data_IF_592299767777
#
_entry.id   IF_592299767777
#
_cell.length_a   1.000
_cell.length_b   1.000
_cell.length_c   1.000
_cell.angle_alpha   90.00
_cell.angle_beta   90.00
_cell.angle_gamma   90.00
#
_symmetry.space_group_name_H-M   'P 1'
#
loop_
_entity.id
_entity.type
_entity.pdbx_description
1 polymer ?
#
# COMPACT_ATOMS: atom_id res chain seq x y z
N UNK A 1 -22.29 8.80 -6.81
CA UNK A 1 -21.79 7.51 -6.83
C UNK A 1 -21.28 7.19 -8.12
N UNK A 2 -22.21 7.13 -9.59
CA UNK A 2 -21.53 6.60 -10.51
C UNK A 2 -20.28 7.30 -11.24
N UNK A 3 -20.15 8.31 -10.74
CA UNK A 3 -18.52 9.23 -11.77
C UNK A 3 -17.69 8.13 -10.84
N UNK A 4 -17.59 8.53 -9.77
CA UNK A 4 -16.48 7.36 -8.47
C UNK A 4 -15.94 6.05 -9.26
N UNK A 5 -17.06 5.77 -9.31
CA UNK A 5 -17.08 4.24 -10.23
C UNK A 5 -16.72 4.06 -11.73
N UNK A 6 -17.18 5.32 -12.53
CA UNK A 6 -16.01 5.26 -13.81
C UNK A 6 -14.81 5.62 -13.50
N UNK A 7 -14.42 6.55 -12.50
CA UNK A 7 -12.95 6.92 -12.26
C UNK A 7 -11.97 5.93 -11.74
N UNK A 8 -12.57 5.17 -11.10
CA UNK A 8 -11.95 4.01 -10.45
C UNK A 8 -11.82 2.41 -11.64
N UNK A 9 -13.03 2.46 -12.42
CA UNK A 9 -12.74 1.66 -13.70
C UNK A 9 -11.72 2.06 -14.74
N UNK A 10 -11.92 2.98 -14.92
CA UNK A 10 -10.64 4.12 -15.70
C UNK A 10 -9.42 3.92 -14.79
N UNK A 11 -8.83 4.14 -13.56
CA UNK A 11 -7.93 3.61 -13.20
C UNK A 11 -7.34 2.15 -13.30
N UNK A 12 -8.36 0.94 -13.23
CA UNK A 12 -7.60 -0.36 -13.00
C UNK A 12 -7.62 -0.84 -15.07
N UNK A 13 -8.46 -0.15 -15.82
CA UNK A 13 -8.52 0.25 -17.41
C UNK A 13 -6.85 0.45 -17.87
N UNK A 14 -6.58 1.71 -17.31
CA UNK A 14 -5.06 2.38 -17.50
C UNK A 14 -3.79 1.04 -17.31
N UNK A 15 -3.88 0.58 -16.32
CA UNK A 15 -3.22 -0.24 -15.79
C UNK A 15 -2.75 -2.02 -16.60
N UNK A 16 -3.88 -1.94 -16.81
CA UNK A 16 -4.20 -3.51 -17.31
C UNK A 16 -4.12 -2.81 -19.18
N UNK A 17 -3.40 -1.63 -19.66
CA UNK A 17 -2.99 -1.62 -21.15
C UNK A 17 -1.44 -2.04 -20.91
N UNK A 18 -1.04 -1.95 -20.08
CA UNK A 18 0.31 -1.73 -20.45
C UNK A 18 0.76 -3.42 -19.90
N UNK A 19 0.47 -4.35 -20.53
CA UNK A 19 0.79 -5.96 -20.26
C UNK A 19 2.20 -6.10 -20.15
N UNK A 20 2.92 -5.52 -20.58
CA UNK A 20 4.43 -6.20 -20.98
C UNK A 20 5.30 -5.35 -19.91
N UNK A 21 4.72 -4.54 -19.33
CA UNK A 21 5.34 -3.74 -17.98
C UNK A 21 4.60 -4.73 -16.79
N UNK A 22 3.55 -5.35 -16.87
CA UNK A 22 3.19 -5.59 -15.60
C UNK A 22 4.10 -7.40 -16.01
N UNK A 23 3.96 -7.91 -17.09
CA UNK A 23 4.92 -9.57 -16.83
C UNK A 23 6.00 -9.20 -16.39
N UNK A 24 6.87 -7.80 -16.96
CA UNK A 24 8.10 -7.69 -16.46
C UNK A 24 8.14 -7.36 -14.83
N UNK A 25 7.35 -6.34 -14.36
CA UNK A 25 6.72 -6.41 -12.72
C UNK A 25 6.75 -7.72 -12.07
N UNK A 26 6.15 -8.56 -12.66
CA UNK A 26 5.34 -10.44 -11.91
C UNK A 26 7.08 -10.84 -11.78
N UNK A 27 7.45 -10.82 -13.16
CA UNK A 27 9.07 -11.77 -12.99
C UNK A 27 9.97 -10.71 -12.19
N UNK A 28 9.86 -9.73 -11.77
CA UNK A 28 10.81 -8.55 -11.28
C UNK A 28 10.34 -9.07 -9.29
N UNK A 29 9.04 -8.83 -9.34
CA UNK A 29 8.61 -9.57 -7.86
C UNK A 29 8.32 -10.79 -7.48
N UNK A 30 8.70 -12.22 -8.51
CA UNK A 30 9.53 -12.85 -8.19
C UNK A 30 10.52 -13.06 -7.66
N UNK A 31 11.11 -13.23 -8.79
CA UNK A 31 12.65 -13.28 -8.77
C UNK A 31 13.30 -12.74 -6.68
N UNK A 32 12.77 -11.22 -6.60
CA UNK A 32 12.50 -10.85 -5.47
C UNK A 32 12.45 -11.55 -4.21
N UNK A 33 11.02 -12.30 -4.68
CA UNK A 33 10.56 -12.95 -4.12
C UNK A 33 10.98 -14.33 -3.83
N UNK A 34 11.96 -15.19 -4.51
CA UNK A 34 12.34 -16.37 -4.41
C UNK A 34 14.27 -15.89 -3.38
N UNK A 35 14.69 -14.17 -3.90
CA UNK A 35 15.71 -14.07 -3.22
C UNK A 35 15.45 -13.75 -1.69
N UNK A 36 14.40 -13.35 -1.02
CA UNK A 36 14.05 -13.32 0.23
C UNK A 36 13.33 -14.54 1.40
N UNK A 37 12.54 -15.35 -0.28
CA UNK A 37 12.19 -16.57 0.56
C UNK A 37 13.56 -17.70 1.10
N UNK A 38 14.59 -17.70 0.09
CA UNK A 38 15.99 -18.03 0.76
C UNK A 38 16.30 -17.53 1.74
N UNK A 39 16.33 -16.22 2.14
CA UNK A 39 17.12 -15.61 2.42
C UNK A 39 16.25 -15.89 4.24
N UNK A 40 14.72 -15.83 4.22
CA UNK A 40 13.75 -16.52 5.22
C UNK A 40 14.28 -17.92 5.66
N UNK A 41 14.40 -18.67 4.38
CA UNK A 41 15.12 -20.53 4.93
C UNK A 41 15.91 -19.98 5.81
N UNK A 42 17.32 -19.39 5.54
CA UNK A 42 18.15 -19.48 6.05
C UNK A 42 18.46 -19.21 7.52
N UNK A 43 17.26 -17.95 7.88
CA UNK A 43 17.35 -17.48 9.02
C UNK A 43 16.25 -18.27 9.99
N UNK A 44 15.04 -18.69 9.48
CA UNK A 44 14.30 -19.84 10.28
C UNK A 44 14.81 -20.93 10.50
N UNK A 45 15.97 -21.62 9.84
CA UNK A 45 16.66 -23.09 10.09
C UNK A 45 17.43 -22.51 10.97
N UNK A 46 18.23 -21.68 11.14
CA UNK A 46 19.09 -21.16 12.77
C UNK A 46 18.25 -20.60 14.00
N UNK A 47 17.04 -20.48 13.39
CA UNK A 47 16.28 -19.65 14.52
C UNK A 47 14.99 -19.73 14.45
N UNK A 48 14.41 -20.94 14.73
CA UNK A 48 12.54 -21.55 14.26
C UNK A 48 11.69 -20.62 15.17
N UNK A 49 10.75 -20.29 15.11
CA UNK A 49 9.63 -19.72 15.54
C UNK A 49 9.56 -17.69 15.85
N UNK A 50 10.97 -17.35 15.09
CA UNK A 50 11.26 -16.13 15.17
C UNK A 50 10.16 -14.98 15.03
N UNK A 51 10.01 -14.51 15.79
CA UNK A 51 9.16 -13.09 15.76
C UNK A 51 7.90 -13.38 15.69
N UNK A 52 7.91 -15.31 16.60
CA UNK A 52 6.07 -15.35 16.52
C UNK A 52 5.75 -16.19 15.09
N UNK A 53 6.36 -16.26 14.23
CA UNK A 53 5.94 -17.26 12.87
C UNK A 53 6.75 -18.22 12.76
N UNK A 54 6.36 -19.93 12.24
CA UNK A 54 7.07 -20.77 11.68
C UNK A 54 7.57 -20.36 11.09
N UNK A 55 8.11 -21.37 10.10
CA UNK A 55 9.06 -20.92 8.41
C UNK A 55 7.96 -20.89 7.87
N UNK A 56 6.48 -22.42 7.66
CA UNK A 56 5.30 -21.59 6.80
C UNK A 56 4.98 -20.36 6.38
N UNK A 57 4.88 -19.62 7.82
CA UNK A 57 4.11 -18.53 7.87
C UNK A 57 5.28 -17.32 7.97
N UNK A 58 6.31 -17.37 8.18
CA UNK A 58 7.36 -16.55 7.40
C UNK A 58 7.41 -16.60 5.90
N UNK A 59 7.44 -18.07 5.34
CA UNK A 59 7.66 -17.77 3.78
C UNK A 59 6.52 -16.80 2.91
N UNK A 60 5.39 -17.73 4.03
CA UNK A 60 4.02 -16.93 3.03
C UNK A 60 3.92 -14.98 3.77
N UNK A 61 4.57 -14.88 4.69
CA UNK A 61 4.49 -13.12 4.69
C UNK A 61 5.50 -12.39 3.80
N UNK A 62 6.53 -13.36 3.15
CA UNK A 62 6.93 -12.86 2.27
C UNK A 62 6.37 -13.03 1.01
N UNK A 63 5.91 -13.79 0.62
CA UNK A 63 4.55 -13.83 -0.84
C UNK A 63 3.68 -13.00 -0.78
N UNK A 64 3.27 -12.51 0.36
CA UNK A 64 2.01 -11.78 0.48
C UNK A 64 3.15 -10.55 0.34
N UNK A 65 4.07 -10.00 0.76
CA UNK A 65 4.96 -8.66 0.78
C UNK A 65 5.31 -8.26 -0.66
N UNK A 66 5.51 -9.25 -1.71
CA UNK A 66 5.75 -9.51 -3.57
C UNK A 66 4.31 -9.14 -3.61
N UNK A 67 3.37 -9.84 -3.46
CA UNK A 67 1.54 -9.60 -3.60
C UNK A 67 1.51 -8.40 -3.57
N UNK A 68 1.28 -7.75 -2.30
CA UNK A 68 0.86 -5.83 -1.55
C UNK A 68 1.91 -5.11 -1.90
N UNK A 69 2.98 -4.96 -2.52
CA UNK A 69 3.96 -4.26 -2.98
C UNK A 69 3.42 -3.22 -3.78
N UNK A 70 3.16 -3.88 -5.07
CA UNK A 70 2.53 -2.36 -6.31
C UNK A 70 0.89 -2.26 -5.52
N UNK A 71 0.41 -3.13 -4.90
CA UNK A 71 -0.89 -3.09 -4.74
C UNK A 71 -1.14 -2.28 -3.47
N UNK A 72 -0.35 -1.94 -2.80
CA UNK A 72 -0.07 -0.89 -1.62
C UNK A 72 0.97 0.27 -2.33
N UNK A 73 1.18 0.33 -3.25
CA UNK A 73 2.66 1.35 -3.82
C UNK A 73 3.66 2.07 -2.27
N UNK A 74 4.17 0.80 -2.35
CA UNK A 74 4.90 0.93 -1.35
C UNK A 74 6.33 1.27 -1.80
N UNK A 75 7.04 1.14 -3.08
CA UNK A 75 7.89 2.12 -4.07
C UNK A 75 7.29 2.88 -4.72
N UNK A 76 6.31 3.68 -4.36
CA UNK A 76 6.19 4.87 -5.18
C UNK A 76 5.43 4.46 -6.88
N UNK A 77 5.38 5.39 -7.67
CA UNK A 77 4.98 5.15 -9.36
C UNK A 77 3.38 5.06 -9.17
N UNK A 78 2.41 5.50 -8.02
CA UNK A 78 1.19 5.93 -7.93
C UNK A 78 0.49 6.94 -8.61
N UNK A 79 -0.78 7.94 -8.63
CA UNK A 79 -1.05 8.56 -9.17
C UNK A 79 -0.20 9.93 -7.87
N UNK A 80 0.39 9.98 -7.30
CA UNK A 80 1.18 10.84 -6.37
C UNK A 80 2.26 11.68 -7.03
N UNK A 81 2.96 10.91 -8.25
CA UNK A 81 3.58 11.97 -9.19
C UNK A 81 3.09 12.55 -10.05
N UNK A 82 1.84 12.07 -11.20
CA UNK A 82 1.49 12.71 -11.76
C UNK A 82 0.15 14.32 -10.71
N UNK A 83 -0.19 14.18 -9.54
CA UNK A 83 -0.35 14.95 -8.80
C UNK A 83 0.53 16.22 -8.11
N UNK A 84 1.84 15.74 -8.53
CA UNK A 84 2.96 16.34 -7.77
C UNK A 84 3.01 17.28 -8.65
N UNK A 85 3.50 16.58 -9.98
CA UNK A 85 3.46 17.33 -11.66
C UNK A 85 1.94 18.42 -12.07
N UNK A 86 1.31 18.07 -11.81
CA UNK A 86 -0.39 18.94 -11.82
C UNK A 86 0.16 20.17 -10.98
N UNK A 87 0.63 19.90 -9.93
CA UNK A 87 0.83 21.07 -8.75
C UNK A 87 1.89 21.74 -9.54
N UNK A 88 3.10 21.23 -9.95
CA UNK A 88 4.26 22.21 -10.14
C UNK A 88 3.76 22.98 -11.50
N UNK A 89 3.17 22.82 -12.25
CA UNK A 89 2.92 22.97 -13.93
C UNK A 89 1.25 24.01 -13.49
N UNK A 90 1.11 23.89 -12.53
CA UNK A 90 -0.20 24.64 -12.39
C UNK A 90 -1.77 24.01 -13.25
N UNK A 91 -1.73 23.10 -13.57
CA UNK A 91 -2.72 21.76 -13.86
C UNK A 91 -3.59 21.88 -12.80
N UNK A 92 -3.18 21.91 -11.99
CA UNK A 92 -3.83 21.64 -10.63
C UNK A 92 -5.15 22.21 -10.88
N UNK A 93 -5.17 23.69 -10.92
CA UNK A 93 -6.34 24.48 -11.21
C UNK A 93 -7.67 24.05 -12.44
N UNK A 94 -6.94 23.07 -13.44
CA UNK A 94 -8.22 22.38 -14.26
C UNK A 94 -8.96 22.02 -13.13
N UNK A 95 -7.96 20.75 -12.42
CA UNK A 95 -8.77 20.18 -11.52
C UNK A 95 -9.62 20.59 -10.43
N UNK A 96 -9.53 21.43 -9.60
CA UNK A 96 -10.08 22.34 -8.66
C UNK A 96 -11.47 23.07 -9.46
N UNK A 97 -11.49 22.95 -10.74
CA UNK A 97 -12.74 23.78 -11.24
C UNK A 97 -13.55 22.75 -11.71
N UNK A 98 -13.26 21.45 -11.80
CA UNK A 98 -14.20 20.38 -11.98
C UNK A 98 -14.96 20.01 -10.55
N UNK A 99 -16.75 19.63 -10.95
CA UNK A 99 -17.61 19.19 -9.70
C UNK A 99 -17.18 18.24 -8.84
N UNK A 100 -16.14 17.83 -8.41
CA UNK A 100 -15.91 17.17 -8.12
C UNK A 100 -14.81 16.75 -6.99
N UNK A 101 -15.05 16.15 -5.81
CA UNK A 101 -14.12 16.41 -4.31
C UNK A 101 -12.37 15.71 -4.96
N UNK A 102 -11.56 16.25 -4.68
CA UNK A 102 -10.43 16.29 -5.53
C UNK A 102 -9.76 15.15 -4.80
N UNK A 103 -10.05 14.52 -3.83
CA UNK A 103 -9.42 13.54 -2.84
C UNK A 103 -10.23 12.59 -3.13
N UNK A 104 -11.19 12.44 -3.51
CA UNK A 104 -11.96 11.54 -3.49
C UNK A 104 -11.85 11.08 -5.39
N UNK A 105 -11.90 12.01 -5.95
CA UNK A 105 -11.10 11.87 -7.40
C UNK A 105 -10.25 10.69 -7.12
N UNK A 106 -9.09 11.20 -7.09
CA UNK A 106 -7.51 10.58 -6.95
C UNK A 106 -7.72 8.96 -6.06
N UNK A 107 -8.72 9.15 -5.11
CA UNK A 107 -8.68 8.00 -4.41
C UNK A 107 -9.47 6.96 -5.20
N UNK A 108 -10.38 7.18 -5.81
CA UNK A 108 -11.28 6.59 -6.85
C UNK A 108 -10.47 5.40 -8.10
N UNK A 109 -9.64 6.47 -8.55
CA UNK A 109 -8.44 5.92 -9.36
C UNK A 109 -7.36 4.99 -8.54
N UNK A 110 -6.51 5.26 -7.19
CA UNK A 110 -5.78 4.41 -7.17
C UNK A 110 -6.57 3.29 -6.60
N UNK A 111 -8.09 3.11 -6.00
CA UNK A 111 -8.70 2.56 -5.96
C UNK A 111 -8.77 1.05 -7.05
N UNK A 112 -9.01 1.71 -8.37
CA UNK A 112 -9.30 1.14 -9.75
C UNK A 112 -7.54 0.53 -9.73
N UNK A 113 -6.32 0.61 -9.49
CA UNK A 113 -5.06 0.80 -9.92
C UNK A 113 -5.12 -0.39 -8.70
N UNK A 114 -5.04 0.11 -7.46
CA UNK A 114 -4.85 -1.35 -6.53
C UNK A 114 -5.59 -2.92 -6.86
N UNK A 115 -6.75 -2.37 -7.13
CA UNK A 115 -7.40 -4.07 -8.06
C UNK A 115 -6.71 -4.28 -8.83
N UNK A 116 -6.70 -3.89 -9.94
CA UNK A 116 -5.30 -4.18 -11.18
C UNK A 116 -4.10 -4.93 -10.51
N UNK A 117 -3.44 -4.57 -9.73
CA UNK A 117 -2.27 -4.73 -9.08
C UNK A 117 -2.21 -6.04 -8.43
N UNK A 118 -3.20 -6.08 -7.16
CA UNK A 118 -3.51 -7.20 -6.68
C UNK A 118 -4.08 -8.15 -7.59
N UNK A 119 -5.36 -8.30 -8.79
CA UNK A 119 -5.23 -9.58 -9.32
C UNK A 119 -3.91 -9.34 -10.55
N UNK A 120 -3.45 -8.97 -11.13
CA UNK A 120 -2.50 -8.85 -12.15
C UNK A 120 -0.87 -9.11 -11.64
N UNK A 121 -0.29 -8.99 -10.63
CA UNK A 121 0.56 -8.65 -9.97
C UNK A 121 0.79 -9.22 -8.44
N UNK A 122 -0.13 -9.32 -7.97
CA UNK A 122 -0.37 -9.66 -6.45
C UNK A 122 -0.65 -11.34 -6.68
N UNK A 123 -1.41 -12.42 -7.48
CA UNK A 123 -1.84 -13.23 -7.32
C UNK A 123 -0.63 -14.50 -8.13
N UNK A 124 0.14 -14.21 -9.46
CA UNK A 124 0.96 -14.47 -9.75
C UNK A 124 1.78 -15.06 -8.87
N UNK A 125 2.75 -14.13 -8.31
CA UNK A 125 4.05 -14.08 -6.91
C UNK A 125 3.44 -15.45 -6.03
N UNK A 126 2.54 -14.93 -5.86
CA UNK A 126 1.57 -15.92 -4.75
C UNK A 126 1.30 -17.29 -4.96
N UNK A 127 1.15 -17.39 -6.24
CA UNK A 127 1.06 -19.05 -6.97
C UNK A 127 2.36 -19.90 -6.90
N UNK A 128 3.03 -18.86 -7.43
CA UNK A 128 4.81 -19.18 -7.84
C UNK A 128 5.35 -19.62 -6.57
N UNK A 129 5.07 -18.96 -5.48
CA UNK A 129 5.72 -19.23 -3.92
C UNK A 129 4.40 -20.39 -3.50
N UNK A 130 3.43 -20.25 -3.68
CA UNK A 130 2.66 -21.92 -3.00
C UNK A 130 2.85 -23.24 -3.96
N UNK A 131 3.85 -22.88 -4.64
CA UNK A 131 4.12 -24.43 -5.76
C UNK A 131 5.59 -24.66 -5.30
N UNK A 132 6.58 -23.74 -4.73
CA UNK A 132 7.95 -23.79 -4.56
C UNK A 132 8.15 -23.97 -3.02
N UNK A 133 7.07 -23.45 -2.45
CA UNK A 133 7.25 -23.36 -0.67
C UNK A 133 6.13 -24.21 -0.13
N UNK A 134 6.22 -24.88 0.78
CA UNK A 134 5.11 -25.04 1.78
C UNK A 134 4.74 -23.82 2.55
N UNK A 135 3.60 -22.64 1.63
CA UNK A 135 2.60 -21.51 2.42
C UNK A 135 1.45 -22.24 3.47
N UNK A 136 1.43 -20.91 4.53
CA UNK A 136 0.61 -21.05 5.72
C UNK A 136 -0.60 -20.56 4.80
N UNK A 137 -1.27 -20.77 4.07
CA UNK A 137 -2.58 -20.82 3.66
C UNK A 137 -3.81 -20.79 4.41
N UNK A 138 -4.49 -19.45 3.84
CA UNK A 138 -5.88 -19.59 5.00
C UNK A 138 -6.76 -20.77 4.79
N UNK A 139 -7.26 -21.93 5.31
CA UNK A 139 -8.07 -22.82 5.36
C UNK A 139 -9.50 -22.26 4.80
N UNK A 140 -9.93 -21.25 5.77
CA UNK A 140 -11.19 -20.68 6.18
C UNK A 140 -11.43 -19.51 4.69
N UNK A 141 -12.94 -19.29 3.66
CA UNK A 141 -13.56 -18.52 3.39
C UNK A 141 -13.44 -17.31 4.26
N UNK A 142 -13.62 -16.86 5.23
CA UNK A 142 -13.73 -16.33 6.20
C UNK A 142 -12.55 -15.19 6.56
N UNK A 143 -11.51 -16.18 6.36
CA UNK A 143 -10.09 -15.42 6.51
C UNK A 143 -9.49 -14.49 5.78
N UNK A 144 -10.02 -15.46 4.24
CA UNK A 144 -9.64 -14.39 2.96
C UNK A 144 -10.48 -13.47 2.41
N UNK A 145 -11.73 -13.31 3.10
CA UNK A 145 -12.65 -12.00 3.15
C UNK A 145 -12.13 -11.23 4.15
N UNK A 146 -11.81 -12.07 5.40
CA UNK A 146 -11.14 -10.62 5.92
C UNK A 146 -9.93 -10.44 5.68
N UNK A 147 -8.91 -10.73 5.33
CA UNK A 147 -7.37 -10.55 4.26
C UNK A 147 -7.93 -9.20 3.40
N UNK A 148 -8.93 -9.56 2.70
CA UNK A 148 -9.44 -8.74 1.30
C UNK A 148 -9.70 -6.98 2.25
N UNK A 149 -10.49 -7.70 3.11
CA UNK A 149 -11.10 -6.00 4.04
C UNK A 149 -9.77 -5.48 4.19
N UNK A 150 -8.84 -6.03 5.07
CA UNK A 150 -7.77 -5.51 5.40
C UNK A 150 -6.61 -4.84 4.11
N UNK A 151 -6.31 -5.90 3.51
CA UNK A 151 -5.86 -4.78 2.18
C UNK A 151 -6.64 -3.87 1.82
N UNK A 152 -7.91 -3.88 1.63
CA UNK A 152 -8.99 -2.85 0.97
C UNK A 152 -8.34 -1.63 1.89
N UNK A 153 -8.70 -1.83 3.25
CA UNK A 153 -8.53 -0.65 4.26
C UNK A 153 -6.64 -0.14 4.78
N UNK A 154 -5.83 -0.93 4.22
CA UNK A 154 -4.16 -0.82 3.90
C UNK A 154 -4.48 0.08 2.67
N UNK A 155 -5.00 0.17 1.95
CA UNK A 155 -4.73 0.69 0.06
C UNK A 155 -4.76 2.36 0.55
N UNK A 156 -6.43 1.89 1.37
CA UNK A 156 -6.68 3.51 1.52
C UNK A 156 -5.90 4.41 2.68
N UNK A 157 -4.98 3.37 3.66
CA UNK A 157 -4.01 3.80 4.25
C UNK A 157 -2.65 4.11 3.61
N UNK A 158 -2.49 3.63 2.42
CA UNK A 158 -1.17 4.37 1.48
C UNK A 158 -1.81 5.38 1.04
N UNK A 159 -3.17 4.90 0.46
CA UNK A 159 -3.16 6.52 -0.40
C UNK A 159 -3.40 7.71 0.51
N UNK A 160 -3.62 7.63 1.46
CA UNK A 160 -3.97 8.84 2.33
C UNK A 160 -2.57 9.42 2.24
N UNK A 161 -1.32 8.55 2.55
CA UNK A 161 -0.24 9.07 2.70
C UNK A 161 0.62 9.80 1.93
N UNK A 162 0.10 9.13 0.53
CA UNK A 162 0.71 9.30 -0.66
C UNK A 162 0.22 11.00 -1.32
N UNK A 163 -1.14 11.22 -0.72
CA UNK A 163 -1.91 12.16 -1.10
C UNK A 163 -1.36 13.17 0.04
N UNK A 164 -1.01 13.17 0.84
CA UNK A 164 -0.10 14.23 2.07
C UNK A 164 0.93 14.50 1.07
N UNK A 165 2.16 13.30 0.86
CA UNK A 165 3.19 13.86 0.26
C UNK A 165 2.84 14.18 -0.83
N UNK A 166 1.82 14.06 -2.01
CA UNK A 166 1.87 15.42 -3.24
C UNK A 166 1.26 16.16 -2.69
N UNK A 167 0.48 16.54 -1.52
CA UNK A 167 0.25 17.85 -0.79
C UNK A 167 1.26 18.78 -0.85
N UNK A 168 2.47 18.24 -0.63
CA UNK A 168 3.69 19.14 0.63
C UNK A 168 4.17 19.71 -1.05
N UNK A 169 4.44 19.73 -2.10
CA UNK A 169 4.44 19.84 -3.40
C UNK A 169 3.86 21.37 -3.80
N UNK A 170 3.08 21.74 -3.27
CA UNK A 170 2.55 23.35 -2.73
C UNK A 170 3.11 24.25 -2.29
N UNK A 171 4.19 23.80 -1.28
CA UNK A 171 5.20 24.22 -0.15
C UNK A 171 6.57 24.17 -1.24
N UNK A 172 6.58 22.84 -1.55
CA UNK A 172 8.13 22.83 -2.16
C UNK A 172 8.24 22.56 -3.42
N UNK A 173 9.42 23.53 -3.83
CA UNK A 173 10.30 23.26 -5.32
C UNK A 173 10.20 21.99 -6.36
N UNK A 174 10.56 21.31 -5.01
CA UNK A 174 11.00 19.64 -5.65
C UNK A 174 10.38 18.83 -4.70
N UNK A 175 9.13 17.93 -5.29
CA UNK A 175 8.64 17.20 -4.28
C UNK A 175 9.12 15.51 -4.84
N UNK A 176 10.36 15.47 -5.47
CA UNK A 176 11.04 14.74 -5.33
C UNK A 176 11.56 13.72 -4.35
N UNK A 177 12.22 14.76 -3.58
CA UNK A 177 12.78 14.71 -2.39
C UNK A 177 12.03 13.73 -0.81
N UNK A 178 10.93 14.29 -1.18
CA UNK A 178 9.72 14.03 -0.11
C UNK A 178 9.12 12.51 -0.48
N UNK A 179 8.94 12.56 -1.92
CA UNK A 179 8.10 11.35 -2.26
C UNK A 179 9.47 10.32 -2.27
N UNK A 180 10.54 10.29 -2.35
CA UNK A 180 11.80 9.12 -2.26
C UNK A 180 11.32 9.23 -0.91
N UNK A 181 11.63 9.88 0.61
CA UNK A 181 11.63 9.35 1.83
C UNK A 181 10.22 9.09 2.54
N UNK A 182 8.80 9.35 1.84
CA UNK A 182 7.74 8.53 1.91
C UNK A 182 7.84 6.91 1.22
N UNK A 183 8.59 6.88 0.53
CA UNK A 183 8.90 5.80 -0.21
C UNK A 183 9.62 4.95 0.99
N UNK A 184 11.07 5.29 1.39
CA UNK A 184 11.57 4.59 1.98
C UNK A 184 10.98 4.18 4.10
N UNK A 185 10.11 5.34 3.73
CA UNK A 185 9.55 4.85 5.22
C UNK A 185 8.79 3.70 4.94
N UNK A 186 7.60 4.16 3.72
CA UNK A 186 7.27 2.71 3.57
C UNK A 186 7.10 1.85 3.62
N UNK A 187 8.99 1.61 2.41
CA UNK A 187 9.31 0.08 2.59
C UNK A 187 9.77 -0.21 4.25
N UNK A 188 10.46 0.49 5.24
CA UNK A 188 10.54 0.76 6.76
C UNK A 188 9.40 -0.18 7.38
N UNK A 189 8.67 0.63 7.47
CA UNK A 189 7.76 0.41 8.40
C UNK A 189 6.48 -0.21 8.42
N UNK A 190 6.05 -1.00 6.74
CA UNK A 190 5.43 -1.68 6.99
C UNK A 190 5.61 -2.85 7.05
N UNK A 191 7.21 -3.15 7.43
CA UNK A 191 7.41 -4.69 7.89
C UNK A 191 7.75 -5.52 6.26
N UNK A 192 8.01 -4.54 4.99
CA UNK A 192 8.62 -5.22 3.97
C UNK A 192 9.64 -5.55 3.88
N UNK A 193 10.60 -5.27 4.44
CA UNK A 193 12.10 -5.36 4.28
C UNK A 193 12.10 -6.67 5.27
N UNK A 194 11.49 -6.76 6.73
CA UNK A 194 11.52 -7.47 7.75
C UNK A 194 10.01 -7.83 8.53
N UNK A 195 9.59 -8.69 9.12
CA UNK A 195 8.14 -8.17 9.96
C UNK A 195 8.48 -7.72 10.96
N UNK A 196 7.62 -6.27 11.60
CA UNK A 196 7.89 -5.67 12.65
C UNK A 196 7.95 -6.31 13.98
N UNK A 197 7.15 -7.79 14.43
CA UNK A 197 7.83 -8.24 15.12
C UNK A 197 8.72 -8.57 15.51
N UNK A 198 9.88 -8.51 14.39
CA UNK A 198 11.53 -8.56 14.57
C UNK A 198 12.16 -7.20 15.16
N UNK A 199 11.41 -6.42 15.12
CA UNK A 199 12.00 -5.02 15.44
C UNK A 199 12.68 -5.10 17.24
N UNK A 200 13.49 -4.44 17.84
CA UNK A 200 13.91 -5.12 19.00
C UNK A 200 12.54 -3.46 19.88
N UNK A 201 12.15 -4.22 21.05
CA UNK A 201 11.69 -2.70 22.20
C UNK A 201 11.65 -1.99 21.46
N UNK A 202 11.18 -0.79 21.89
CA UNK A 202 10.19 0.73 21.46
C UNK A 202 10.36 0.68 19.72
N UNK A 203 11.24 0.32 19.04
CA UNK A 203 11.44 0.69 17.36
C UNK A 203 10.39 -0.79 17.01
N UNK A 204 10.02 -1.51 17.53
CA UNK A 204 9.13 -2.81 17.31
C UNK A 204 7.58 -2.20 17.45
N UNK A 205 7.35 -1.33 19.06
CA UNK A 205 6.07 -0.55 19.30
C UNK A 205 5.73 0.24 18.75
N UNK A 206 6.53 1.28 18.28
CA UNK A 206 6.63 2.73 17.36
C UNK A 206 6.28 2.16 15.83
N UNK A 207 7.14 0.94 15.32
CA UNK A 207 6.94 0.63 13.89
C UNK A 207 4.93 0.32 13.51
N UNK A 208 4.84 -0.71 14.47
CA UNK A 208 3.50 -1.28 14.47
C UNK A 208 2.26 -0.64 14.99
N UNK A 209 3.01 0.53 15.62
CA UNK A 209 1.79 1.82 15.89
C UNK A 209 1.31 2.69 14.72
N UNK A 210 2.34 2.92 13.99
CA UNK A 210 2.31 3.58 12.52
C UNK A 210 1.95 3.31 11.85
N UNK A 211 1.07 3.75 10.79
CA UNK A 211 -0.01 3.92 9.69
C UNK A 211 0.48 3.08 8.56
N UNK A 212 1.92 2.81 8.64
CA UNK A 212 2.71 2.42 7.25
C UNK A 212 2.41 0.30 8.07
N UNK A 213 2.37 0.25 9.47
CA UNK A 213 1.59 -1.25 9.43
C UNK A 213 0.20 -1.88 8.70
N UNK A 214 -0.03 -0.47 8.54
CA UNK A 214 -1.67 -1.31 7.71
C UNK A 214 -1.43 -1.42 6.05
N UNK A 215 -0.16 -1.21 5.88
CA UNK A 215 -0.09 -1.45 4.59
C UNK A 215 0.30 -3.36 4.38
N UNK A 216 1.15 -3.65 4.53
CA UNK A 216 1.71 -5.17 5.10
C UNK A 216 1.32 -5.84 5.90
N UNK A 217 2.06 -5.42 7.53
CA UNK A 217 2.09 -6.67 8.61
C UNK A 217 0.59 -6.91 9.37
N UNK A 218 -0.31 -5.59 8.93
CA UNK A 218 -1.84 -6.25 9.78
C UNK A 218 -1.95 -7.01 8.49
N UNK A 219 -2.31 -6.65 7.29
CA UNK A 219 -2.55 -7.62 6.04
C UNK A 219 -2.35 -9.24 6.19
N UNK A 220 -1.23 -8.83 6.27
CA UNK A 220 -0.02 -10.15 6.92
C UNK A 220 -0.67 -11.32 7.46
N UNK A 221 -0.38 -11.02 9.45
CA UNK A 221 -1.04 -11.19 10.31
C UNK A 221 -2.55 -11.52 10.33
N UNK A 222 -3.86 -10.71 9.50
CA UNK A 222 -4.77 -11.30 9.12
C UNK A 222 -5.15 -12.63 8.33
N UNK A 223 -3.82 -12.45 7.61
CA UNK A 223 -4.19 -14.03 6.37
C UNK A 223 -3.38 -14.93 6.85
N UNK A 224 -2.46 -14.37 8.32
CA UNK A 224 -2.21 -15.58 9.05
C UNK A 224 -3.26 -16.39 10.23
N UNK A 225 -4.27 -15.62 10.38
CA UNK A 225 -4.85 -15.99 11.41
C UNK A 225 -4.18 -15.69 12.59
N UNK A 226 -3.28 -14.62 12.87
CA UNK A 226 -2.83 -14.28 13.75
C UNK A 226 -3.99 -12.91 15.02
N UNK A 227 -5.10 -13.15 14.38
CA UNK A 227 -5.93 -11.81 15.09
C UNK A 227 -7.58 -12.58 15.06
N UNK A 228 -7.44 -13.88 16.12
CA UNK A 228 -8.99 -14.35 16.05
C UNK A 228 -9.62 -13.76 16.83
N UNK A 229 -11.23 -13.79 16.27
CA UNK A 229 -12.33 -12.95 17.13
C UNK A 229 -12.09 -11.26 17.21
N UNK A 230 -12.39 -11.46 18.67
CA UNK A 230 -11.57 -9.52 18.64
C UNK A 230 -11.10 -8.99 18.44
N UNK A 231 -9.97 -9.18 18.12
CA UNK A 231 -8.18 -8.81 17.83
C UNK A 231 -8.19 -8.39 16.42
N UNK A 232 -8.97 -9.42 15.87
CA UNK A 232 -9.82 -8.56 14.05
C UNK A 232 -10.21 -7.29 14.27
N UNK A 233 -11.20 -7.49 15.13
CA UNK A 233 -12.21 -6.25 15.39
C UNK A 233 -11.13 -4.79 15.17
N UNK A 234 -10.28 -5.21 16.34
CA UNK A 234 -8.97 -4.19 17.26
C UNK A 234 -8.33 -3.61 15.79
N UNK A 235 -7.53 -4.82 14.97
CA UNK A 235 -7.09 -4.26 13.43
C UNK A 235 -7.52 -3.94 12.68
N UNK A 236 -8.74 -4.11 12.71
CA UNK A 236 -9.83 -3.25 11.64
C UNK A 236 -9.90 -1.68 11.88
N UNK A 237 -10.04 -1.37 13.42
CA UNK A 237 -10.07 -0.16 13.93
C UNK A 237 -9.01 0.13 13.65
N UNK A 238 -7.74 0.12 13.90
CA UNK A 238 -6.94 0.29 13.58
C UNK A 238 -6.43 0.94 12.13
N UNK A 239 -6.51 0.05 11.71
CA UNK A 239 -6.58 0.80 9.95
C UNK A 239 -7.66 1.53 9.70
N UNK A 240 -8.71 1.82 10.23
CA UNK A 240 -10.08 2.91 9.91
C UNK A 240 -9.55 4.03 10.41
N UNK A 241 -9.06 3.64 12.01
CA UNK A 241 -8.86 5.11 12.55
C UNK A 241 -7.59 6.12 11.66
N UNK A 242 -6.59 5.02 11.25
CA UNK A 242 -5.14 5.76 10.72
C UNK A 242 -5.95 6.59 9.46
N UNK A 243 -6.41 5.22 8.42
CA UNK A 243 -7.48 5.96 7.00
C UNK A 243 -8.39 6.71 7.36
N UNK A 244 -8.94 7.47 8.65
CA UNK A 244 -10.04 8.30 9.05
C UNK A 244 -8.51 9.91 9.24
N UNK A 245 -8.29 9.51 10.12
CA UNK A 245 -7.24 10.24 10.53
C UNK A 245 -6.63 11.25 9.22
N UNK A 246 -5.69 9.93 8.62
CA UNK A 246 -4.88 10.92 7.75
C UNK A 246 -5.67 11.46 6.31
N UNK A 247 -6.99 11.12 5.70
CA UNK A 247 -7.48 11.72 5.15
C UNK A 247 -8.30 13.06 5.51
N UNK A 248 -8.63 12.82 7.08
CA UNK A 248 -9.41 14.55 7.45
C UNK A 248 -8.12 15.12 7.35
N UNK A 249 -6.74 14.99 7.64
CA UNK A 249 -5.42 15.54 7.82
C UNK A 249 -5.45 16.12 5.82
N UNK A 250 -5.89 14.79 5.23
CA UNK A 250 -5.10 15.61 3.69
C UNK A 250 -6.38 16.36 3.21
N UNK A 251 -7.79 16.43 3.93
CA UNK A 251 -8.72 17.76 3.45
C UNK A 251 -8.06 19.26 4.16
N UNK A 252 -7.90 18.64 5.31
CA UNK A 252 -7.22 20.30 5.87
C UNK A 252 -6.42 21.05 4.82
N UNK A 253 -5.00 20.07 4.55
CA UNK A 253 -3.78 20.31 4.17
C UNK A 253 -4.20 20.86 2.27
N UNK A 254 -5.46 20.14 1.74
CA UNK A 254 -5.76 20.64 0.72
C UNK A 254 -6.33 21.74 0.91
N UNK A 255 -7.30 22.40 1.76
CA UNK A 255 -7.64 23.57 1.86
C UNK A 255 -7.17 24.44 2.20
N UNK A 256 -6.31 24.55 2.48
CA UNK A 256 -4.99 25.69 3.10
C UNK A 256 -4.16 25.73 1.43
N UNK A 257 -3.76 24.32 0.84
CA UNK A 257 -3.22 24.59 0.23
C UNK A 257 -3.67 24.98 -1.71
N UNK A 258 -5.05 25.13 -1.58
CA UNK A 258 -5.86 25.13 -3.08
C UNK A 258 -5.75 26.95 -2.56
N UNK A 259 -5.73 27.91 -1.80
CA UNK A 259 -5.66 29.23 -1.68
C UNK A 259 -4.43 29.64 -2.37
N UNK A 260 -3.09 28.59 -2.44
CA UNK A 260 -2.00 29.04 -2.71
C UNK A 260 -1.72 28.95 -4.33
N UNK A 261 -3.20 28.13 -4.96
CA UNK A 261 -2.88 28.27 -6.47
C UNK A 261 -3.00 29.80 -7.17
N UNK A 262 -1.72 29.77 -7.26
CA UNK A 262 -1.58 31.32 -8.56
C UNK A 262 -2.36 30.93 -9.66
N UNK A 263 -3.56 31.42 -10.20
CA UNK A 263 -3.47 31.29 -11.65
C UNK A 263 -2.47 32.17 -12.62
N UNK A 264 -1.98 31.90 -13.53
CA UNK A 264 -1.08 32.43 -14.11
C UNK A 264 -1.57 32.82 -15.67
N UNK A 265 -1.95 34.06 -15.65
CA UNK A 265 -2.64 34.45 -16.70
C UNK A 265 -3.81 35.31 -16.37
N UNK A 266 -4.33 35.85 -15.52
CA UNK A 266 -5.22 36.81 -15.26
C UNK A 266 -4.07 38.55 -14.94
#
# INVERSE_FOLDING_TARGET
MRLYAVVAAGGFRRHATYRTATAAGVFTNTVFGFILAYTYVALWDERPQLGGYDMSQALSYVWLGQALLMTCSMMGGGFEDELIERIRTGDIAVDLYRPADLQLWWLAGDLGRATFHLLGRGIVPMLVGSLAFDLALPSSPGVWVAFLVSVALGVVVSFAIRYLVALSAFWLLDGAGTAQMAWLAAMFFSGMLLPLTLFPGVLGDVARALPWSSLLQVPADVFLGKYPGWELVKAYAFQAGWALALLLVGRMVQSVATRRVVVQGG
#
